data_IF_419989500456
#
_entry.id   IF_419989500456
#
_cell.length_a   1.000
_cell.length_b   1.000
_cell.length_c   1.000
_cell.angle_alpha   90.00
_cell.angle_beta   90.00
_cell.angle_gamma   90.00
#
_symmetry.space_group_name_H-M   'P 1'
#
loop_
_entity.id
_entity.type
_entity.pdbx_description
1 polymer ?
#
# COMPACT_ATOMS: atom_id res chain seq x y z
N UNK A 1 20.01 -11.16 1.75
CA UNK A 1 18.44 -10.68 1.01
C UNK A 1 18.55 -9.31 0.97
N UNK A 2 17.69 -8.75 -0.42
CA UNK A 2 17.75 -7.60 -0.95
C UNK A 2 16.32 -6.88 0.09
N UNK A 3 16.14 -6.25 0.34
CA UNK A 3 15.53 -5.82 1.40
C UNK A 3 15.48 -4.89 1.32
N UNK A 4 15.55 -3.58 0.54
CA UNK A 4 15.80 -2.97 -0.57
C UNK A 4 14.89 -2.88 -1.63
N UNK A 5 14.98 -3.86 -2.26
CA UNK A 5 13.84 -4.23 -3.31
C UNK A 5 12.99 -4.79 -3.35
N UNK A 6 12.88 -5.47 -2.19
CA UNK A 6 11.61 -5.45 -1.39
C UNK A 6 10.62 -4.33 -0.78
N UNK A 7 11.21 -3.54 -0.01
CA UNK A 7 10.48 -1.89 0.30
C UNK A 7 10.46 -1.22 -1.09
N UNK A 8 10.91 -1.33 -2.21
CA UNK A 8 10.51 -0.29 -3.45
C UNK A 8 9.04 -1.18 -3.83
N UNK A 9 9.34 -2.34 -3.82
CA UNK A 9 7.77 -3.04 -4.74
C UNK A 9 6.81 -2.55 -3.95
N UNK A 10 7.22 -2.89 -2.37
CA UNK A 10 6.05 -2.60 -1.51
C UNK A 10 5.52 -0.93 -1.39
N UNK A 11 6.16 -0.28 -1.45
CA UNK A 11 6.03 1.32 -1.06
C UNK A 11 5.25 1.48 -2.55
N UNK A 12 5.68 1.39 -3.26
CA UNK A 12 4.83 1.43 -5.22
C UNK A 12 3.60 0.77 -5.07
N UNK A 13 3.15 -0.85 -4.77
CA UNK A 13 2.37 -1.12 -3.91
C UNK A 13 1.01 -0.34 -3.39
N UNK A 14 1.79 -0.07 -2.10
CA UNK A 14 0.68 0.93 -1.08
C UNK A 14 0.33 1.96 -1.78
N UNK A 15 1.05 2.63 -2.12
CA UNK A 15 1.38 4.19 -3.11
C UNK A 15 0.06 3.77 -3.81
N UNK A 16 0.22 3.00 -5.07
CA UNK A 16 -1.02 2.97 -5.66
C UNK A 16 -2.54 2.14 -5.28
N UNK A 17 -2.43 1.54 -4.44
CA UNK A 17 -3.82 0.87 -3.47
C UNK A 17 -4.44 2.01 -2.75
N UNK A 18 -3.41 3.29 -2.19
CA UNK A 18 -3.72 3.52 -1.84
C UNK A 18 -4.69 5.05 -2.49
N UNK A 19 -3.81 5.17 -4.04
CA UNK A 19 -4.32 6.45 -4.82
C UNK A 19 -6.14 6.09 -5.79
N UNK A 20 -5.59 4.28 -5.87
CA UNK A 20 -6.87 3.48 -6.52
C UNK A 20 -8.39 4.28 -5.17
N UNK A 21 -7.94 3.67 -3.68
CA UNK A 21 -8.97 4.01 -3.01
C UNK A 21 -9.23 5.72 -2.76
N UNK A 22 -8.67 6.17 -2.92
CA UNK A 22 -9.08 7.61 -3.19
C UNK A 22 -9.80 7.80 -4.16
N UNK A 23 -10.02 7.67 -5.62
CA UNK A 23 -10.26 7.57 -6.69
C UNK A 23 -11.89 6.91 -6.68
N UNK A 24 -11.65 6.30 -6.27
CA UNK A 24 -12.62 5.24 -5.63
C UNK A 24 -14.10 5.78 -5.07
N UNK A 25 -13.49 6.04 -4.00
CA UNK A 25 -14.12 6.98 -2.89
C UNK A 25 -14.70 8.06 -3.47
N UNK A 26 -13.30 8.98 -4.14
CA UNK A 26 -14.22 10.20 -4.77
C UNK A 26 -15.34 10.06 -5.79
N UNK A 27 -15.23 9.29 -6.93
CA UNK A 27 -15.60 9.32 -7.95
C UNK A 27 -16.39 8.18 -8.29
N UNK A 28 -16.46 7.02 -7.72
CA UNK A 28 -17.66 5.97 -7.13
C UNK A 28 -18.53 5.85 -6.20
N UNK A 29 -17.58 6.26 -4.63
CA UNK A 29 -18.63 5.97 -3.54
C UNK A 29 -19.07 7.31 -3.53
N UNK A 30 -18.41 8.32 -3.82
CA UNK A 30 -18.98 9.74 -3.38
C UNK A 30 -19.06 10.02 -1.63
N UNK A 31 -18.48 9.19 -1.00
CA UNK A 31 -18.00 9.35 0.71
C UNK A 31 -17.15 10.40 0.88
N UNK A 32 -17.74 11.86 1.29
CA UNK A 32 -16.48 12.61 1.95
C UNK A 32 -16.52 12.37 3.29
N UNK A 33 -16.53 11.31 4.13
CA UNK A 33 -16.04 11.05 5.39
C UNK A 33 -14.83 10.12 5.39
N UNK A 34 -15.17 9.22 4.61
CA UNK A 34 -13.83 8.39 4.13
C UNK A 34 -13.07 8.94 3.30
N UNK A 35 -13.32 9.72 2.15
CA UNK A 35 -12.18 10.20 1.60
C UNK A 35 -11.32 11.33 2.32
N UNK A 36 -12.16 12.35 2.99
CA UNK A 36 -11.20 12.37 4.20
C UNK A 36 -10.14 11.85 5.48
N UNK A 37 -10.48 10.77 5.27
CA UNK A 37 -9.34 9.67 6.39
C UNK A 37 -8.68 9.12 4.93
N UNK A 38 -8.95 8.38 3.86
CA UNK A 38 -7.98 8.14 2.84
C UNK A 38 -6.77 9.34 2.74
N UNK A 39 -7.16 10.68 2.51
CA UNK A 39 -6.31 11.73 2.12
C UNK A 39 -5.56 11.55 3.08
N UNK A 40 -6.04 11.76 4.65
CA UNK A 40 -4.96 12.10 5.87
C UNK A 40 -3.99 10.63 5.65
N UNK A 41 -4.64 9.28 5.43
CA UNK A 41 -3.65 8.02 5.45
C UNK A 41 -2.81 8.27 4.59
N UNK A 42 -2.79 9.14 3.14
CA UNK A 42 -2.02 9.08 2.05
C UNK A 42 -0.83 10.34 2.62
N UNK A 43 -1.31 10.99 2.93
CA UNK A 43 -0.32 12.29 3.60
C UNK A 43 0.55 11.53 4.74
N UNK A 44 0.00 11.08 5.38
CA UNK A 44 0.98 10.23 6.38
C UNK A 44 1.97 9.46 6.05
N UNK A 45 1.63 8.68 4.74
CA UNK A 45 2.01 7.80 4.41
C UNK A 45 3.29 8.63 3.12
N UNK A 46 2.87 9.19 2.22
CA UNK A 46 4.03 10.10 1.84
C UNK A 46 5.18 10.80 2.38
N UNK A 47 4.35 11.45 4.12
CA UNK A 47 5.54 11.81 4.58
C UNK A 47 6.73 10.75 5.19
N UNK A 48 5.76 9.77 5.50
CA UNK A 48 6.89 8.35 6.25
C UNK A 48 8.16 8.34 5.10
N UNK A 49 7.46 7.85 3.62
CA UNK A 49 8.79 7.11 2.65
C UNK A 49 9.35 8.49 1.78
N UNK A 50 9.15 10.03 2.35
CA UNK A 50 9.84 11.01 2.55
C UNK A 50 10.96 10.89 3.16
N UNK A 51 10.87 9.91 4.14
CA UNK A 51 12.41 9.97 5.90
C UNK A 51 12.87 8.27 5.41
N UNK A 52 12.83 7.95 4.22
CA UNK A 52 13.31 6.45 3.65
C UNK A 52 14.42 7.06 2.67
N UNK A 53 15.80 5.97 3.00
CA UNK A 53 16.80 6.29 1.77
C UNK A 53 15.86 6.02 0.32
N UNK A 54 15.15 6.68 -0.30
CA UNK A 54 14.45 6.65 -1.29
C UNK A 54 15.55 6.28 -2.59
N UNK A 55 16.87 6.99 -2.74
CA UNK A 55 17.10 6.99 -3.83
C UNK A 55 18.14 5.60 -3.38
N UNK A 56 18.63 5.31 -2.32
CA UNK A 56 18.77 3.35 -2.32
C UNK A 56 17.65 2.41 -2.87
N UNK A 57 16.78 3.25 -2.31
CA UNK A 57 15.40 1.80 -2.50
C UNK A 57 15.31 2.06 -4.31
N UNK A 58 15.05 3.00 -4.73
CA UNK A 58 15.13 3.04 -6.23
C UNK A 58 16.27 2.21 -6.98
N UNK A 59 17.64 2.39 -6.59
CA UNK A 59 18.50 2.25 -6.96
C UNK A 59 18.85 0.31 -6.93
N UNK A 60 18.29 -0.12 -5.99
CA UNK A 60 17.75 -1.65 -5.97
C UNK A 60 16.80 -1.95 -6.53
N UNK A 61 16.05 -1.16 -7.54
CA UNK A 61 15.11 -2.03 -8.91
C UNK A 61 15.44 -2.65 -9.98
N UNK A 62 15.12 -4.06 -9.77
CA UNK A 62 15.16 -5.09 -10.78
C UNK A 62 13.94 -5.36 -11.34
N UNK A 63 13.21 -4.91 -11.43
CA UNK A 63 11.58 -5.48 -12.29
C UNK A 63 12.03 -5.94 -13.57
N UNK A 64 13.08 -5.94 -14.12
CA UNK A 64 12.94 -6.62 -15.65
C UNK A 64 13.77 -7.94 -15.47
N UNK A 65 14.23 -8.06 -14.10
CA UNK A 65 14.57 -9.57 -13.94
C UNK A 65 14.35 -9.93 -12.63
N UNK A 66 13.02 -9.91 -12.34
CA UNK A 66 12.02 -10.31 -11.27
C UNK A 66 11.37 -11.47 -11.96
N UNK A 67 11.58 -12.34 -11.09
CA UNK A 67 11.15 -13.79 -10.73
C UNK A 67 9.50 -13.60 -11.15
N UNK A 68 8.90 -14.16 -12.23
CA UNK A 68 7.06 -14.34 -11.98
C UNK A 68 6.91 -12.93 -12.54
N UNK A 69 7.36 -11.85 -13.37
CA UNK A 69 6.89 -10.59 -14.74
C UNK A 69 6.16 -11.75 -15.21
N UNK A 70 6.70 -12.18 -16.02
CA UNK A 70 5.84 -13.01 -17.41
C UNK A 70 4.71 -14.09 -17.12
N UNK A 71 4.77 -14.00 -15.72
CA UNK A 71 2.93 -14.42 -15.17
C UNK A 71 2.05 -14.00 -15.03
N UNK A 72 0.84 -14.14 -16.01
CA UNK A 72 -0.33 -13.31 -15.81
C UNK A 72 -0.68 -13.89 -14.12
N UNK A 73 -0.48 -13.58 -13.23
CA UNK A 73 -0.82 -13.74 -12.19
C UNK A 73 -2.48 -13.27 -11.90
N UNK A 74 -2.75 -12.37 -13.25
CA UNK A 74 -4.20 -11.59 -13.06
C UNK A 74 -4.89 -12.51 -13.57
N UNK A 75 -5.35 -13.59 -12.84
CA UNK A 75 -6.83 -14.42 -13.49
C UNK A 75 -7.82 -14.22 -12.25
N UNK A 76 -8.43 -13.44 -11.55
CA UNK A 76 -9.38 -13.72 -10.94
C UNK A 76 -10.51 -12.54 -11.47
N UNK A 77 -11.91 -13.05 -12.11
CA UNK A 77 -12.72 -12.20 -12.64
C UNK A 77 -13.40 -11.59 -11.38
N UNK A 78 -13.30 -10.60 -10.90
CA UNK A 78 -13.76 -10.18 -9.83
C UNK A 78 -15.14 -10.19 -10.01
N UNK A 79 -16.10 -10.41 -9.02
CA UNK A 79 -17.46 -10.45 -9.02
C UNK A 79 -18.72 -9.28 -8.58
N UNK A 80 -17.49 -7.99 -8.23
CA UNK A 80 -18.26 -7.38 -7.69
C UNK A 80 -17.34 -6.01 -6.83
N UNK A 81 -17.83 -5.05 -7.23
CA UNK A 81 -17.16 -3.53 -6.73
C UNK A 81 -16.97 -3.83 -5.83
N UNK A 82 -17.86 -4.34 -4.83
CA UNK A 82 -17.48 -4.21 -3.30
C UNK A 82 -16.14 -5.65 -3.00
N UNK A 83 -15.96 -6.59 -4.34
CA UNK A 83 -14.66 -7.76 -4.01
C UNK A 83 -13.68 -6.85 -4.59
N UNK A 84 -13.59 -5.63 -5.62
CA UNK A 84 -12.93 -4.86 -5.68
C UNK A 84 -12.11 -4.02 -4.59
N UNK A 85 -12.98 -3.61 -4.25
CA UNK A 85 -12.38 -2.74 -2.85
C UNK A 85 -12.13 -3.39 -2.20
N UNK A 86 -12.14 -4.79 -1.95
CA UNK A 86 -12.02 -5.34 -0.69
C UNK A 86 -10.55 -6.08 -0.80
N UNK A 87 -10.00 -6.40 -2.23
CA UNK A 87 -9.01 -6.78 -2.47
C UNK A 87 -7.82 -5.82 -2.99
N UNK A 88 -8.59 -4.27 -3.06
CA UNK A 88 -7.75 -3.18 -3.01
C UNK A 88 -6.97 -2.40 -2.07
N UNK A 89 -8.40 -2.67 -1.13
CA UNK A 89 -7.18 -2.66 0.34
C UNK A 89 -6.62 -3.46 1.39
N UNK A 90 -6.72 -4.94 0.70
CA UNK A 90 -6.24 -5.91 1.43
C UNK A 90 -4.58 -6.39 0.46
N UNK A 91 -4.21 -5.38 -0.57
CA UNK A 91 -3.36 -5.44 -1.20
C UNK A 91 -2.66 -4.10 0.13
N UNK A 92 -3.47 -3.10 0.06
CA UNK A 92 -2.74 -2.16 0.73
C UNK A 92 -2.22 -2.72 2.19
N UNK A 93 -3.17 -3.69 2.40
CA UNK A 93 -2.44 -4.10 3.94
C UNK A 93 -1.56 -4.59 4.17
N UNK A 94 -0.96 -6.09 2.79
CA UNK A 94 -0.46 -6.65 2.85
C UNK A 94 1.31 -5.84 2.60
N UNK A 95 0.66 -5.08 1.75
CA UNK A 95 2.30 -4.24 1.23
C UNK A 95 2.44 -3.34 2.55
N UNK A 96 1.65 -2.50 3.20
CA UNK A 96 2.01 -2.32 4.43
C UNK A 96 2.74 -2.81 5.78
N UNK A 97 2.29 -4.13 5.84
CA UNK A 97 2.71 -4.97 6.75
C UNK A 97 3.91 -5.32 5.96
N UNK A 98 4.73 -6.11 5.25
CA UNK A 98 5.94 -6.03 4.48
C UNK A 98 6.62 -4.83 4.89
N UNK A 99 5.83 -3.75 4.60
CA UNK A 99 7.46 -2.43 4.50
C UNK A 99 7.43 -2.53 6.58
N UNK A 100 6.41 -2.84 7.38
CA UNK A 100 6.80 -2.98 8.53
C UNK A 100 7.66 -3.46 8.87
N UNK A 101 7.93 -4.65 8.72
CA UNK A 101 8.77 -5.76 9.30
C UNK A 101 9.74 -5.89 8.78
N UNK A 102 10.06 -5.25 7.15
CA UNK A 102 11.69 -4.55 6.47
C UNK A 102 12.43 -3.38 7.63
N UNK A 103 11.34 -2.59 7.62
CA UNK A 103 11.90 -1.39 8.63
C UNK A 103 12.28 -2.11 9.79
N UNK A 104 11.40 -2.91 10.24
CA UNK A 104 12.09 -3.73 11.99
C UNK A 104 13.08 -4.26 11.71
N UNK A 105 13.38 -4.92 10.70
CA UNK A 105 15.11 -5.87 10.52
C UNK A 105 16.11 -4.87 10.44
N UNK A 106 15.81 -3.98 9.53
CA UNK A 106 16.83 -2.54 9.11
C UNK A 106 17.11 -1.24 10.26
N UNK A 107 16.24 -2.00 11.60
CA UNK A 107 16.32 -0.79 12.60
C UNK A 107 15.91 0.74 12.49
N UNK A 108 15.04 0.29 11.42
CA UNK A 108 14.57 2.25 10.63
C UNK A 108 13.64 2.32 11.85
N UNK A 109 13.59 3.40 12.47
CA UNK A 109 12.77 4.13 13.32
C UNK A 109 11.57 4.26 12.77
N UNK A 110 10.64 3.79 11.81
CA UNK A 110 9.84 4.47 11.17
C UNK A 110 9.04 3.39 10.88
N UNK A 111 9.46 1.61 11.32
CA UNK A 111 8.63 0.85 11.52
C UNK A 111 6.70 1.09 12.04
N UNK A 112 6.65 1.86 13.61
CA UNK A 112 5.95 2.52 14.32
C UNK A 112 4.75 3.58 13.19
N UNK A 113 5.24 4.09 12.63
CA UNK A 113 4.29 4.73 12.03
C UNK A 113 3.74 3.97 10.70
N UNK A 114 4.31 2.76 10.16
CA UNK A 114 3.61 1.80 9.23
C UNK A 114 2.75 1.00 9.98
N UNK A 115 3.00 0.87 10.85
CA UNK A 115 1.81 -0.02 12.09
C UNK A 115 0.64 0.74 12.11
N UNK A 116 1.12 2.11 12.39
CA UNK A 116 -0.23 3.08 12.50
C UNK A 116 -1.01 3.05 11.30
N UNK A 117 -0.45 2.83 10.26
CA UNK A 117 -0.81 3.42 8.83
C UNK A 117 -1.61 1.97 8.37
N UNK A 118 -1.39 1.00 8.20
CA UNK A 118 -1.75 -0.58 8.75
C UNK A 118 -2.96 -0.42 9.28
N UNK A 119 -3.14 -0.06 10.82
CA UNK A 119 -4.35 0.01 11.61
C UNK A 119 -5.08 0.57 10.79
N UNK A 120 -4.92 1.91 10.58
CA UNK A 120 -5.84 2.87 9.91
C UNK A 120 -6.91 2.31 8.87
N UNK A 121 -5.50 1.28 7.65
CA UNK A 121 -6.56 0.57 6.78
C UNK A 121 -7.62 -0.28 7.07
N UNK A 122 -7.03 -0.85 8.52
CA UNK A 122 -8.32 -1.30 8.73
C UNK A 122 -10.03 -1.17 9.28
N UNK A 123 -9.48 -0.13 9.84
CA UNK A 123 -11.04 0.91 10.26
C UNK A 123 -11.60 1.10 9.20
N UNK A 124 -10.62 1.81 8.21
CA UNK A 124 -11.29 2.05 6.82
C UNK A 124 -11.65 1.09 5.93
N UNK A 125 -11.26 -0.33 5.86
CA UNK A 125 -11.67 -1.34 5.25
C UNK A 125 -13.18 -1.69 6.11
N UNK A 126 -13.51 -1.70 7.16
CA UNK A 126 -14.79 -1.47 7.74
C UNK A 126 -15.82 -0.55 7.70
N UNK A 127 -15.34 0.65 7.29
CA UNK A 127 -16.26 1.56 6.53
C UNK A 127 -16.74 1.62 5.26
N UNK A 128 -15.85 0.92 4.68
CA UNK A 128 -15.98 0.53 3.34
C UNK A 128 -17.11 -0.96 2.48
N UNK A 129 -17.12 -1.79 3.94
CA UNK A 129 -17.66 -2.57 3.43
C UNK A 129 -18.42 -3.32 4.58
N UNK A 130 -18.73 -2.63 5.64
CA UNK A 130 -19.98 -2.50 6.40
C UNK A 130 -20.79 -1.16 6.13
#
# INVERSE_FOLDING_TARGET
>A
MNWLRILDVNLNRLTESLKLLEDITRFSLEDKKVLRKIRQLRKTFLLAKKKMPIDDIISSRQSVKDLGRAQKFDISQRRSDSDFIYATITRAKESARTIEEVLKLENFAMDNRIKEIRFSLYDIEKELIT
#
